data_IF_295914022732
#
_entry.id   IF_295914022732
#
_cell.length_a   1.000
_cell.length_b   1.000
_cell.length_c   1.000
_cell.angle_alpha   90.00
_cell.angle_beta   90.00
_cell.angle_gamma   90.00
#
_symmetry.space_group_name_H-M   'P 1'
#
loop_
_entity.id
_entity.type
_entity.pdbx_description
1 polymer ?
#
# COMPACT_ATOMS: atom_id res chain seq x y z
N UNK A 1 25.68 4.16 0.67
CA UNK A 1 25.76 5.34 1.62
C UNK A 1 24.31 5.97 2.89
N UNK A 2 23.48 5.86 2.30
CA UNK A 2 22.40 5.53 3.56
C UNK A 2 22.12 4.62 4.64
N UNK A 3 22.52 3.48 3.76
CA UNK A 3 22.58 2.28 4.95
C UNK A 3 23.80 2.00 5.86
N UNK A 4 24.79 2.48 5.11
CA UNK A 4 26.65 2.62 5.88
C UNK A 4 26.10 3.63 7.14
N UNK A 5 25.55 4.20 6.51
CA UNK A 5 25.20 5.44 7.78
C UNK A 5 24.43 4.82 9.01
N UNK A 6 23.50 4.27 8.80
CA UNK A 6 22.16 3.40 9.88
C UNK A 6 23.97 2.24 10.58
N UNK A 7 24.66 1.36 9.83
CA UNK A 7 25.79 0.78 10.58
C UNK A 7 26.27 1.60 11.42
N UNK A 8 26.80 2.29 11.38
CA UNK A 8 27.72 3.51 12.13
C UNK A 8 26.95 4.21 12.94
N UNK A 9 25.66 4.65 13.33
CA UNK A 9 25.20 5.04 14.13
C UNK A 9 24.99 3.92 14.98
N UNK A 10 24.48 2.71 14.59
CA UNK A 10 24.40 1.62 15.61
C UNK A 10 25.65 1.32 16.29
N UNK A 11 26.78 1.37 15.24
CA UNK A 11 28.45 0.62 15.85
C UNK A 11 28.70 1.90 17.41
N UNK A 12 28.59 3.32 16.91
CA UNK A 12 28.61 4.18 17.87
C UNK A 12 27.77 4.53 18.81
N UNK A 13 26.70 3.74 19.04
CA UNK A 13 26.06 3.80 20.21
C UNK A 13 25.52 5.44 20.24
N UNK A 14 25.21 6.27 19.16
CA UNK A 14 25.31 7.47 19.23
C UNK A 14 23.39 7.55 19.50
N UNK A 15 22.62 8.45 20.42
CA UNK A 15 20.97 9.06 20.09
C UNK A 15 21.34 9.86 18.92
N UNK A 16 20.50 9.63 17.66
CA UNK A 16 20.20 10.07 16.56
C UNK A 16 18.59 10.46 16.23
N UNK A 17 18.53 11.98 15.77
CA UNK A 17 17.39 12.25 15.28
C UNK A 17 17.49 12.61 13.73
N UNK A 18 16.64 11.59 12.75
CA UNK A 18 17.56 11.89 11.08
C UNK A 18 16.29 12.65 10.63
N UNK A 19 16.58 13.27 10.54
CA UNK A 19 15.22 14.00 9.12
C UNK A 19 15.79 14.11 7.87
N UNK A 20 14.31 13.31 6.99
CA UNK A 20 14.18 13.43 5.79
C UNK A 20 13.01 13.40 4.93
N UNK A 21 12.80 13.28 3.68
CA UNK A 21 11.35 13.18 3.24
C UNK A 21 11.42 12.00 2.18
N UNK A 22 12.23 11.05 2.21
CA UNK A 22 12.37 10.06 1.48
C UNK A 22 12.07 9.16 2.39
N UNK A 23 11.19 8.15 2.28
CA UNK A 23 10.98 7.19 2.84
C UNK A 23 11.73 6.11 3.17
N UNK A 24 12.41 5.67 1.84
CA UNK A 24 13.32 4.44 1.53
C UNK A 24 14.40 5.01 2.58
N UNK A 25 14.59 5.82 2.42
CA UNK A 25 16.32 6.62 3.27
C UNK A 25 15.70 6.17 4.76
N UNK A 26 14.61 6.82 5.17
CA UNK A 26 14.12 6.92 6.85
C UNK A 26 14.22 4.82 7.19
N UNK A 27 13.43 3.85 6.03
CA UNK A 27 13.40 2.75 6.87
C UNK A 27 14.88 2.20 6.52
N UNK A 28 15.69 2.76 6.16
CA UNK A 28 16.78 2.11 5.67
C UNK A 28 17.90 2.42 6.86
N UNK A 29 17.54 3.56 7.50
CA UNK A 29 18.34 3.80 9.07
C UNK A 29 17.80 4.26 10.12
N UNK A 30 16.46 4.10 10.57
CA UNK A 30 15.39 4.06 11.71
C UNK A 30 15.05 3.22 12.12
N UNK A 31 15.22 3.05 13.51
CA UNK A 31 14.90 1.93 14.48
C UNK A 31 13.06 2.46 14.58
N UNK A 32 13.11 3.76 14.85
CA UNK A 32 11.52 4.08 14.91
C UNK A 32 11.55 5.01 13.84
N UNK A 33 10.22 4.96 13.03
CA UNK A 33 9.69 5.82 12.21
C UNK A 33 9.02 6.63 12.83
N UNK A 34 9.03 8.42 12.85
CA UNK A 34 8.26 9.43 12.94
C UNK A 34 7.71 10.14 11.95
N UNK A 35 6.16 9.99 11.45
CA UNK A 35 5.73 10.69 10.55
C UNK A 35 5.43 11.70 11.14
N UNK A 36 5.60 13.30 10.53
CA UNK A 36 4.89 14.38 10.85
C UNK A 36 4.19 15.04 9.02
N UNK A 37 2.73 15.55 9.47
CA UNK A 37 2.03 16.25 8.56
C UNK A 37 1.64 17.63 9.40
N UNK A 38 1.50 18.46 8.46
CA UNK A 38 0.97 20.04 8.72
C UNK A 38 1.65 19.90 9.94
N UNK A 39 3.13 20.26 10.64
CA UNK A 39 3.61 20.42 11.69
C UNK A 39 3.31 19.29 12.64
N UNK A 40 2.32 18.28 12.64
CA UNK A 40 2.23 17.41 14.05
C UNK A 40 2.61 15.74 13.59
N UNK A 41 2.66 15.59 14.66
CA UNK A 41 3.13 13.84 14.54
C UNK A 41 2.00 13.22 14.39
N UNK A 42 2.03 12.58 13.85
CA UNK A 42 0.59 12.10 13.14
C UNK A 42 1.11 9.89 13.07
N UNK A 43 2.27 9.68 13.06
CA UNK A 43 2.38 8.14 13.55
C UNK A 43 3.91 7.96 13.83
N UNK A 44 3.98 7.30 15.21
CA UNK A 44 5.13 6.92 15.76
C UNK A 44 5.44 5.45 15.81
N UNK A 45 6.21 4.91 15.42
CA UNK A 45 6.48 3.05 15.71
C UNK A 45 7.81 2.74 14.63
N UNK A 46 8.66 1.41 14.76
CA UNK A 46 8.87 0.44 14.21
C UNK A 46 8.49 1.00 12.30
N UNK A 47 9.61 0.58 11.57
CA UNK A 47 9.48 0.90 10.16
C UNK A 47 8.30 0.06 9.50
N UNK A 48 8.72 -1.18 10.04
CA UNK A 48 7.36 -2.54 9.46
C UNK A 48 6.24 -2.17 10.46
N UNK A 49 6.01 -1.57 11.17
CA UNK A 49 4.66 -1.12 12.05
C UNK A 49 4.44 -0.25 11.01
N UNK A 50 4.77 0.99 10.75
CA UNK A 50 4.03 2.20 10.48
C UNK A 50 4.14 1.92 9.17
N UNK A 51 5.04 0.78 8.21
CA UNK A 51 4.16 0.39 6.97
C UNK A 51 3.01 -0.29 6.73
N UNK A 52 3.13 -1.70 7.67
CA UNK A 52 2.30 -2.49 7.34
C UNK A 52 1.05 -1.82 7.76
N UNK A 53 1.48 -1.43 9.25
CA UNK A 53 -0.29 -0.93 9.72
C UNK A 53 -0.11 0.99 9.93
N UNK A 54 -0.36 1.71 8.89
CA UNK A 54 -0.24 3.30 8.71
C UNK A 54 -1.34 4.15 9.70
N UNK A 55 -2.37 3.53 9.48
CA UNK A 55 -3.38 4.16 10.66
C UNK A 55 -4.45 5.08 9.47
N UNK A 56 -3.79 6.02 9.30
CA UNK A 56 -4.91 6.87 8.18
C UNK A 56 -4.15 6.93 6.65
N UNK A 57 -4.96 7.19 6.02
CA UNK A 57 -4.63 7.63 4.54
C UNK A 57 -3.77 8.31 4.30
N UNK A 58 -3.57 9.65 5.01
CA UNK A 58 -2.52 10.21 4.66
C UNK A 58 -1.41 9.98 5.04
N UNK A 59 -1.05 8.99 6.11
CA UNK A 59 0.18 8.53 6.57
C UNK A 59 0.85 7.09 5.54
N UNK A 60 -0.70 6.61 4.79
CA UNK A 60 -0.41 5.54 3.82
C UNK A 60 -0.29 6.03 2.53
N UNK A 61 -0.26 6.98 2.34
CA UNK A 61 -0.01 7.78 0.74
C UNK A 61 1.24 8.40 0.86
N UNK A 62 1.91 8.82 2.30
CA UNK A 62 2.91 9.39 2.61
C UNK A 62 4.20 8.20 2.22
N UNK A 63 3.58 7.16 2.68
CA UNK A 63 4.67 5.86 2.68
C UNK A 63 4.45 5.62 1.40
N UNK A 64 4.01 5.54 0.90
CA UNK A 64 4.00 5.26 -0.81
C UNK A 64 2.55 4.58 -1.21
N UNK A 65 2.10 3.66 -0.50
CA UNK A 65 1.01 2.50 -0.65
C UNK A 65 -0.18 3.70 -1.82
N UNK A 66 0.32 2.64 -2.88
CA UNK A 66 -0.59 2.87 -4.49
C UNK A 66 -1.86 2.28 -4.56
N UNK A 67 -2.49 1.34 -3.70
CA UNK A 67 -3.38 0.97 -3.82
C UNK A 67 -4.57 1.03 -2.59
N UNK A 68 -5.23 2.37 -2.48
CA UNK A 68 -5.89 2.63 -1.42
C UNK A 68 -7.83 2.87 -1.87
N UNK A 69 -8.50 1.51 -1.50
CA UNK A 69 -9.33 1.27 -2.25
C UNK A 69 -10.35 1.09 -1.25
N UNK A 70 -11.96 1.87 -1.76
CA UNK A 70 -13.03 2.37 -0.36
C UNK A 70 -13.65 0.72 -0.60
N UNK A 71 -14.03 0.42 0.51
CA UNK A 71 -15.10 -1.02 0.54
C UNK A 71 -16.67 -0.63 0.86
N UNK A 72 -17.51 -0.96 -0.56
CA UNK A 72 -18.96 -0.97 -0.39
C UNK A 72 -19.69 -0.77 1.36
N UNK A 73 -20.55 -0.41 1.72
CA UNK A 73 -21.23 -0.24 2.71
C UNK A 73 -21.90 -1.61 2.86
N UNK A 74 -21.73 -2.15 1.94
CA UNK A 74 -22.26 -3.99 1.65
C UNK A 74 -21.13 -5.17 1.98
N UNK A 75 -19.71 -4.28 2.08
CA UNK A 75 -18.58 -4.83 1.23
C UNK A 75 -18.15 -5.21 0.27
N UNK A 76 -18.79 -4.55 -0.76
CA UNK A 76 -18.39 -4.91 -2.30
C UNK A 76 -17.07 -4.19 -2.87
N UNK A 77 -16.19 -4.54 -3.49
CA UNK A 77 -14.83 -4.03 -3.93
C UNK A 77 -15.49 -4.00 -5.35
N UNK A 78 -14.68 -2.86 -5.78
CA UNK A 78 -14.61 -1.77 -7.12
C UNK A 78 -14.17 -3.21 -8.61
N UNK A 79 -13.83 -4.14 -8.13
CA UNK A 79 -13.44 -4.86 -9.12
C UNK A 79 -14.04 -6.34 -9.10
N UNK A 80 -15.43 -6.14 -8.17
CA UNK A 80 -16.17 -7.31 -7.82
C UNK A 80 -15.85 -8.10 -6.89
N UNK A 81 -16.82 -8.87 -6.17
CA UNK A 81 -16.26 -9.38 -4.85
C UNK A 81 -16.57 -8.60 -3.55
N UNK A 82 -16.76 -9.68 -2.66
CA UNK A 82 -17.12 -9.00 -1.56
C UNK A 82 -16.25 -9.07 -0.43
N UNK A 83 -16.01 -8.46 0.52
CA UNK A 83 -15.59 -8.64 2.03
C UNK A 83 -16.74 -9.10 3.01
N UNK A 84 -16.01 -9.42 4.25
CA UNK A 84 -17.17 -9.67 5.11
C UNK A 84 -17.39 -8.22 5.37
N UNK A 85 -18.85 -7.68 5.58
CA UNK A 85 -19.45 -6.44 6.00
C UNK A 85 -19.02 -5.70 7.42
N UNK A 86 -19.04 -7.00 8.18
CA UNK A 86 -18.94 -6.57 9.97
C UNK A 86 -17.34 -5.92 10.08
N UNK A 87 -16.36 -6.43 9.59
CA UNK A 87 -15.68 -6.02 9.74
C UNK A 87 -14.18 -4.73 8.57
N UNK A 88 -15.23 -4.80 7.30
CA UNK A 88 -15.05 -4.02 6.07
C UNK A 88 -16.07 -2.62 5.49
N UNK A 89 -17.00 -3.14 5.78
CA UNK A 89 -18.11 -1.83 5.34
C UNK A 89 -18.10 -0.42 5.14
N UNK A 90 -17.85 0.39 4.31
CA UNK A 90 -17.44 1.70 4.64
C UNK A 90 -16.19 1.74 4.56
N UNK A 91 -15.41 1.14 4.88
CA UNK A 91 -13.96 1.36 5.32
C UNK A 91 -12.94 1.96 4.05
N UNK A 92 -12.27 2.80 4.30
CA UNK A 92 -10.33 2.53 3.13
C UNK A 92 -9.70 1.37 3.76
N UNK A 93 -9.55 1.00 2.21
CA UNK A 93 -8.30 -0.38 2.59
C UNK A 93 -7.22 -0.13 2.05
N UNK A 94 -6.36 -0.69 2.62
CA UNK A 94 -4.62 -0.38 1.89
C UNK A 94 -4.33 -1.54 1.07
N UNK A 95 -4.84 -2.11 -0.02
CA UNK A 95 -4.17 -3.58 -0.80
C UNK A 95 -2.96 -3.13 -1.13
N UNK A 96 -1.92 -4.21 -0.03
CA UNK A 96 -0.30 -3.94 -0.59
C UNK A 96 -0.34 -4.28 -1.87
N UNK A 97 1.03 -3.83 -2.59
CA UNK A 97 0.98 -4.24 -3.75
C UNK A 97 1.30 -6.16 -4.20
N UNK A 98 2.00 -6.45 -3.29
CA UNK A 98 2.30 -7.65 -3.26
C UNK A 98 1.19 -8.66 -2.84
N UNK A 99 -0.10 -8.85 -2.36
CA UNK A 99 -1.27 -9.07 -2.18
C UNK A 99 -2.03 -8.87 -3.31
N UNK A 100 -1.67 -8.54 -4.58
CA UNK A 100 -1.97 -8.21 -5.58
C UNK A 100 -1.50 -9.32 -6.58
N UNK A 101 -2.23 -10.50 -7.20
CA UNK A 101 -1.39 -11.55 -7.55
C UNK A 101 -2.38 -11.75 -9.20
N UNK A 102 -1.03 -11.21 -10.08
CA UNK A 102 -1.66 -10.96 -11.96
C UNK A 102 -1.37 -12.80 -12.39
N UNK A 103 -2.44 -13.43 -12.76
CA UNK A 103 -2.20 -14.66 -13.01
C UNK A 103 -2.95 -14.77 -14.75
N UNK A 104 -2.81 -15.16 -15.37
CA UNK A 104 -3.64 -15.44 -16.83
C UNK A 104 -5.12 -15.25 -16.96
N UNK A 105 -5.63 -14.75 -17.87
CA UNK A 105 -7.06 -14.67 -18.13
C UNK A 105 -8.06 -15.35 -17.84
N UNK A 106 -7.72 -16.63 -17.88
CA UNK A 106 -8.20 -18.22 -18.14
C UNK A 106 -7.86 -18.71 -16.55
N UNK A 107 -6.82 -18.85 -16.31
CA UNK A 107 -6.32 -19.28 -15.22
C UNK A 107 -7.56 -19.38 -13.93
N UNK A 108 -8.02 -20.48 -13.41
CA UNK A 108 -9.19 -20.93 -12.43
C UNK A 108 -9.05 -20.35 -11.31
N UNK A 109 -7.85 -19.89 -10.59
CA UNK A 109 -7.42 -19.37 -9.61
C UNK A 109 -7.83 -17.72 -9.99
N UNK A 110 -7.77 -16.93 -10.75
CA UNK A 110 -8.26 -15.80 -11.15
C UNK A 110 -9.64 -15.35 -10.46
N UNK A 111 -9.55 -14.36 -9.63
CA UNK A 111 -10.77 -13.50 -8.90
C UNK A 111 -11.33 -12.80 -9.41
N UNK A 112 -10.64 -11.94 -10.33
CA UNK A 112 -11.76 -11.18 -11.23
C UNK A 112 -10.47 -10.43 -12.42
N UNK A 113 -11.22 -10.27 -13.49
CA UNK A 113 -10.58 -9.87 -14.79
C UNK A 113 -10.14 -8.49 -14.90
N UNK A 114 -8.82 -7.90 -15.43
CA UNK A 114 -8.57 -6.65 -15.78
C UNK A 114 -7.58 -6.50 -16.83
N UNK A 115 -7.42 -5.33 -17.37
CA UNK A 115 -6.60 -4.95 -18.44
C UNK A 115 -5.03 -4.29 -17.90
N UNK A 116 -3.84 -4.65 -18.73
CA UNK A 116 -3.31 -3.99 -17.92
C UNK A 116 -2.76 -2.58 -18.70
N UNK A 117 -2.63 -1.59 -17.69
CA UNK A 117 -2.82 -0.32 -18.00
C UNK A 117 -1.54 0.47 -18.36
N UNK A 118 -0.18 -0.11 -17.63
CA UNK A 118 0.84 0.37 -17.84
C UNK A 118 1.83 -0.67 -16.86
N UNK A 119 3.59 -0.76 -17.53
CA UNK A 119 4.45 -1.45 -16.95
C UNK A 119 5.58 -0.18 -16.12
N UNK A 120 5.82 -0.43 -15.22
CA UNK A 120 7.48 0.12 -15.07
C UNK A 120 8.27 -0.72 -14.01
N UNK A 121 9.54 -0.16 -14.32
CA UNK A 121 10.79 -0.83 -13.90
C UNK A 121 10.54 -0.48 -12.02
N UNK A 122 10.78 -1.50 -11.64
CA UNK A 122 10.86 -1.12 -10.25
C UNK A 122 11.99 -2.57 -9.42
N UNK A 123 13.15 -2.12 -9.49
CA UNK A 123 14.47 -2.75 -9.06
C UNK A 123 14.14 -4.40 -8.92
N UNK A 124 14.29 -4.70 -10.69
CA UNK A 124 14.50 -6.45 -10.95
C UNK A 124 13.17 -6.57 -11.03
N UNK A 125 12.35 -6.45 -10.61
CA UNK A 125 10.68 -6.39 -10.95
C UNK A 125 9.81 -5.31 -11.62
N UNK A 126 8.74 -5.60 -11.81
CA UNK A 126 7.71 -5.11 -12.92
C UNK A 126 6.35 -4.22 -11.91
N UNK A 127 6.61 -3.17 -11.78
CA UNK A 127 5.25 -2.85 -11.13
C UNK A 127 3.74 -2.52 -11.91
N UNK A 128 3.25 -3.60 -12.50
CA UNK A 128 2.06 -3.41 -13.22
C UNK A 128 0.67 -2.88 -12.53
N UNK A 129 0.27 -2.03 -13.34
CA UNK A 129 -0.87 -1.28 -13.21
C UNK A 129 -2.01 -1.80 -13.92
N UNK A 130 -3.22 -1.98 -13.41
CA UNK A 130 -4.00 -3.24 -13.42
C UNK A 130 -5.62 -2.18 -13.68
N UNK A 131 -6.36 -2.22 -14.58
CA UNK A 131 -7.56 -1.85 -14.55
C UNK A 131 -8.95 -2.22 -15.10
N UNK A 132 -9.87 -1.74 -14.99
CA UNK A 132 -10.88 -1.94 -15.35
C UNK A 132 -11.22 -0.98 -16.71
N UNK A 133 -11.82 -1.56 -17.77
CA UNK A 133 -11.89 -0.54 -19.24
C UNK A 133 -12.99 0.32 -19.14
N UNK A 134 -13.24 1.88 -19.07
CA UNK A 134 -14.48 2.10 -18.75
C UNK A 134 -14.99 3.34 -18.05
N UNK A 135 -15.66 4.34 -17.55
CA UNK A 135 -15.78 5.25 -17.15
C UNK A 135 -16.40 4.63 -15.82
N UNK A 136 -15.44 5.02 -14.42
CA UNK A 136 -16.01 4.40 -13.50
C UNK A 136 -15.34 3.18 -12.68
N UNK A 137 -14.25 3.02 -13.93
CA UNK A 137 -13.01 1.85 -14.01
C UNK A 137 -12.26 2.33 -12.30
N UNK A 138 -11.89 1.07 -12.25
CA UNK A 138 -10.86 1.28 -10.37
C UNK A 138 -9.55 0.74 -11.08
N UNK A 139 -8.55 0.97 -10.51
CA UNK A 139 -6.48 0.73 -10.84
C UNK A 139 -6.20 -0.05 -9.90
N UNK A 140 -5.44 -0.57 -9.37
CA UNK A 140 -4.67 -1.55 -8.75
C UNK A 140 -3.05 -1.36 -9.24
N UNK A 141 -1.89 -1.44 -8.46
CA UNK A 141 -1.07 -1.92 -8.86
C UNK A 141 -0.74 -3.54 -8.23
N UNK A 142 0.22 -3.97 -9.03
CA UNK A 142 1.08 -5.29 -8.81
C UNK A 142 2.52 -5.22 -8.82
N UNK A 143 3.17 -5.83 -7.56
CA UNK A 143 4.60 -6.30 -8.31
C UNK A 143 4.74 -7.44 -8.83
N UNK A 144 4.77 -7.75 -9.65
CA UNK A 144 5.42 -9.27 -10.70
C UNK A 144 6.96 -9.23 -10.76
N UNK A 145 7.58 -10.89 -11.36
CA UNK A 145 8.72 -10.68 -11.48
C UNK A 145 8.75 -10.36 -13.38
N UNK A 146 8.10 -10.83 -13.97
CA UNK A 146 7.51 -10.91 -15.52
C UNK A 146 6.26 -10.29 -15.39
N UNK A 147 6.21 -9.49 -16.66
CA UNK A 147 4.86 -8.23 -16.90
C UNK A 147 3.95 -8.46 -18.12
N UNK A 148 2.74 -8.69 -18.68
CA UNK A 148 2.45 -9.15 -19.30
C UNK A 148 2.25 -7.64 -20.02
N UNK A 149 2.65 -7.54 -21.51
CA UNK A 149 2.34 -6.10 -22.48
C UNK A 149 0.99 -5.49 -21.97
N UNK A 150 0.85 -4.09 -22.23
CA UNK A 150 0.12 -3.13 -21.77
C UNK A 150 -0.91 -3.59 -22.85
N UNK A 151 -2.23 -3.31 -22.32
CA UNK A 151 -3.50 -3.62 -23.49
C UNK A 151 -3.75 -4.82 -23.37
N UNK A 152 -2.90 -6.04 -22.70
CA UNK A 152 -3.18 -7.67 -22.16
C UNK A 152 -4.36 -7.63 -21.29
N UNK A 153 -5.69 -8.87 -21.83
CA UNK A 153 -6.16 -9.15 -20.50
C UNK A 153 -5.58 -10.29 -19.54
N UNK A 154 -5.98 -9.52 -18.35
CA UNK A 154 -5.30 -10.73 -17.39
C UNK A 154 -6.46 -11.07 -16.19
N UNK A 155 -6.44 -12.20 -15.34
CA UNK A 155 -6.75 -12.18 -14.23
C UNK A 155 -6.21 -12.23 -13.26
N UNK A 156 -6.74 -11.29 -12.10
CA UNK A 156 -6.17 -11.18 -11.12
C UNK A 156 -6.82 -11.62 -9.60
N UNK A 157 -5.96 -11.92 -8.72
CA UNK A 157 -6.18 -12.51 -7.45
C UNK A 157 -5.69 -11.38 -6.15
N UNK A 158 -6.62 -10.95 -5.33
CA UNK A 158 -6.01 -10.60 -4.10
C UNK A 158 -6.14 -11.17 -2.60
N UNK A 159 -5.21 -10.80 -2.35
CA UNK A 159 -5.27 -11.78 -1.12
C UNK A 159 -5.91 -11.13 0.22
N UNK A 160 -6.84 -11.57 0.79
CA UNK A 160 -7.76 -10.47 1.67
C UNK A 160 -7.18 -10.80 2.93
N UNK A 161 -6.28 -11.36 3.60
CA UNK A 161 -5.68 -11.59 4.61
C UNK A 161 -4.55 -10.58 5.10
N UNK A 162 -4.33 -9.93 3.81
CA UNK A 162 -3.23 -9.02 3.75
C UNK A 162 -3.76 -7.93 3.73
N UNK A 163 -4.64 -7.36 3.69
CA UNK A 163 -5.24 -6.42 3.68
C UNK A 163 -5.72 -5.80 4.94
N UNK A 164 -5.30 -3.81 5.11
CA UNK A 164 -5.43 -3.22 6.05
C UNK A 164 -6.07 -2.19 6.00
N UNK A 165 -7.35 -1.89 6.68
CA UNK A 165 -8.14 -0.57 7.13
C UNK A 165 -7.43 0.17 7.83
N UNK A 166 -7.93 1.54 6.90
CA UNK A 166 -7.45 2.62 7.56
C UNK A 166 -8.37 3.85 7.51
N UNK A 167 -7.72 5.04 8.64
CA UNK A 167 -9.16 5.80 8.55
C UNK A 167 -8.63 7.01 7.72
N UNK A 168 -10.11 7.42 6.55
CA UNK A 168 -10.14 8.51 5.90
C UNK A 168 -9.65 9.86 6.24
N UNK A 169 -8.84 10.14 5.68
CA UNK A 169 -8.88 12.03 5.52
C UNK A 169 -10.20 12.50 5.87
N UNK A 170 -10.13 13.33 7.48
CA UNK A 170 -10.72 14.01 7.65
C UNK A 170 -12.23 13.26 8.66
N UNK A 171 -11.78 11.87 9.15
CA UNK A 171 -12.78 11.05 10.05
C UNK A 171 -12.33 12.22 11.45
N UNK A 172 -13.27 12.67 12.16
CA UNK A 172 -12.86 13.18 13.36
C UNK A 172 -12.78 12.63 14.36
N UNK A 173 -12.78 11.10 14.09
CA UNK A 173 -12.31 10.07 15.41
C UNK A 173 -10.42 10.24 15.88
N UNK A 174 -9.88 10.10 15.21
CA UNK A 174 -8.64 10.13 14.73
C UNK A 174 -7.80 10.86 16.42
N UNK A 175 -8.41 12.19 16.86
CA UNK A 175 -7.73 12.69 18.06
C UNK A 175 -7.92 12.12 19.67
N UNK A 176 -8.40 10.62 19.79
CA UNK A 176 -7.45 10.17 21.20
C UNK A 176 -7.07 9.13 20.73
N UNK A 177 -5.83 9.11 21.07
CA UNK A 177 -5.26 8.39 21.73
C UNK A 177 -3.56 8.38 22.03
N UNK A 178 -3.31 8.93 23.23
CA UNK A 178 -2.45 9.34 23.81
C UNK A 178 -0.71 8.52 23.86
#
# INVERSE_FOLDING_TARGET
LVGELGDLFARLALTVVFVTHDHDEAFAVADRLAVMVDGRLVRIGPPEEVWRSPGDETVARFLGHRNLVEVGPDGSLPWGGRLDPQGWAGRLVVVPEDAVEVTGADDPRTGFRARVLGVRFAGGRRRVRLGSPGPGGWELTAVTVTAPPVGAAVGVRVDATRLVAVTRRGDPQASSTR
#
